data_IF_188275575537
#
_entry.id   IF_188275575537
#
_cell.length_a   1.000
_cell.length_b   1.000
_cell.length_c   1.000
_cell.angle_alpha   90.00
_cell.angle_beta   90.00
_cell.angle_gamma   90.00
#
_symmetry.space_group_name_H-M   'P 1'
#
loop_
_entity.id
_entity.type
_entity.pdbx_description
1 polymer ?
#
# COMPACT_ATOMS: atom_id res chain seq x y z
N UNK A 1 -22.87 35.62 -26.06
CA UNK A 1 -22.36 35.04 -26.38
C UNK A 1 -21.04 33.96 -25.78
N UNK A 2 -21.31 32.90 -26.18
CA UNK A 2 -20.67 31.55 -25.28
C UNK A 2 -19.01 31.14 -24.99
N UNK A 3 -18.92 30.78 -23.74
CA UNK A 3 -17.94 29.72 -23.83
C UNK A 3 -16.60 30.47 -22.98
N UNK A 4 -16.51 29.93 -21.47
CA UNK A 4 -15.75 29.88 -20.56
C UNK A 4 -15.99 28.43 -19.52
N UNK A 5 -17.36 27.29 -19.79
CA UNK A 5 -17.07 26.32 -19.10
C UNK A 5 -16.50 25.01 -18.98
N UNK A 6 -14.97 25.43 -19.38
CA UNK A 6 -14.10 24.04 -19.73
C UNK A 6 -12.84 23.99 -19.10
N UNK A 7 -12.97 25.44 -18.22
CA UNK A 7 -11.02 25.03 -17.25
C UNK A 7 -11.66 24.48 -16.06
N UNK A 8 -12.92 25.13 -15.39
CA UNK A 8 -13.53 23.80 -14.02
C UNK A 8 -14.12 22.42 -14.73
N UNK A 9 -14.23 21.89 -15.82
CA UNK A 9 -14.69 20.77 -16.11
C UNK A 9 -12.93 20.31 -15.71
N UNK A 10 -12.20 20.65 -16.96
CA UNK A 10 -10.45 20.05 -16.36
C UNK A 10 -10.24 20.07 -15.44
N UNK A 11 -10.21 20.59 -14.50
CA UNK A 11 -9.64 20.70 -13.21
C UNK A 11 -10.31 19.02 -12.24
N UNK A 12 -11.61 19.38 -12.56
CA UNK A 12 -12.65 18.53 -11.81
C UNK A 12 -12.13 17.26 -12.60
N UNK A 13 -12.30 16.83 -13.51
CA UNK A 13 -11.95 15.82 -14.27
C UNK A 13 -10.35 15.34 -14.11
N UNK A 14 -9.21 16.36 -13.77
CA UNK A 14 -8.62 15.66 -13.08
C UNK A 14 -8.43 14.95 -12.03
N UNK A 15 -8.94 16.11 -10.96
CA UNK A 15 -9.13 14.96 -9.75
C UNK A 15 -9.82 13.67 -9.57
N UNK A 16 -11.50 14.14 -10.52
CA UNK A 16 -12.21 12.60 -10.91
C UNK A 16 -10.91 11.59 -11.51
N UNK A 17 -10.20 11.43 -12.37
CA UNK A 17 -9.05 10.58 -12.74
C UNK A 17 -8.25 10.29 -11.63
N UNK A 18 -7.71 11.30 -10.86
CA UNK A 18 -6.64 10.91 -10.11
C UNK A 18 -7.96 9.93 -8.49
N UNK A 19 -8.87 10.77 -8.47
CA UNK A 19 -9.71 9.78 -7.01
C UNK A 19 -9.61 8.37 -8.12
N UNK A 20 -10.55 8.43 -9.27
CA UNK A 20 -10.87 7.01 -9.57
C UNK A 20 -9.50 6.22 -9.70
N UNK A 21 -8.21 6.43 -10.46
CA UNK A 21 -6.94 5.88 -10.26
C UNK A 21 -7.01 5.61 -9.22
N UNK A 22 -7.17 6.34 -7.58
CA UNK A 22 -6.69 5.87 -6.02
C UNK A 22 -7.76 4.44 -6.21
N UNK A 23 -9.03 4.63 -6.28
CA UNK A 23 -9.94 3.85 -5.67
C UNK A 23 -9.56 2.35 -6.68
N UNK A 24 -9.15 2.63 -7.53
CA UNK A 24 -8.76 1.25 -8.87
C UNK A 24 -7.48 0.35 -8.11
N UNK A 25 -6.65 1.27 -7.35
CA UNK A 25 -5.57 0.73 -6.84
C UNK A 25 -5.54 0.19 -5.54
N UNK A 26 -6.48 1.01 -4.76
CA UNK A 26 -6.90 -0.02 -3.51
C UNK A 26 -7.69 -0.98 -4.07
N UNK A 27 -8.77 -1.26 -4.93
CA UNK A 27 -9.09 -2.75 -5.15
C UNK A 27 -7.77 -3.41 -6.28
N UNK A 28 -6.95 -3.29 -6.46
CA UNK A 28 -5.74 -4.35 -6.70
C UNK A 28 -5.11 -4.61 -5.97
N UNK A 29 -4.88 -3.41 -4.60
CA UNK A 29 -3.89 -4.01 -3.55
C UNK A 29 -4.99 -5.36 -2.75
N UNK A 30 -6.10 -5.00 -2.43
CA UNK A 30 -6.93 -5.77 -1.53
C UNK A 30 -7.01 -7.26 -2.78
N UNK A 31 -7.31 -7.14 -4.05
CA UNK A 31 -7.13 -8.44 -4.89
C UNK A 31 -5.97 -8.63 -4.66
N UNK A 32 -4.50 -8.26 -4.85
CA UNK A 32 -3.20 -8.94 -4.16
C UNK A 32 -3.43 -9.90 -3.14
N UNK A 33 -3.87 -8.95 -2.05
CA UNK A 33 -3.76 -9.48 -0.80
C UNK A 33 -4.81 -10.92 -0.53
N UNK A 34 -5.56 -10.97 -1.34
CA UNK A 34 -6.72 -12.24 -1.61
C UNK A 34 -6.05 -13.29 -2.14
N UNK A 35 -5.36 -13.21 -3.39
CA UNK A 35 -4.96 -14.05 -4.50
C UNK A 35 -3.35 -14.41 -3.45
N UNK A 36 -2.46 -13.57 -2.20
CA UNK A 36 -1.52 -14.30 -1.84
C UNK A 36 -2.33 -15.18 -0.65
N UNK A 37 -3.38 -15.12 -0.16
CA UNK A 37 -3.84 -15.57 0.74
C UNK A 37 -4.69 -17.18 0.14
N UNK A 38 -4.91 -16.93 -1.28
CA UNK A 38 -4.96 -18.61 -1.29
C UNK A 38 -3.84 -19.51 -2.04
N UNK A 39 -2.78 -18.51 -2.50
CA UNK A 39 -1.43 -19.29 -2.80
C UNK A 39 -0.86 -19.55 -1.73
N UNK A 40 -0.75 -19.33 0.16
CA UNK A 40 -0.68 -19.64 0.72
C UNK A 40 -1.64 -21.14 1.21
N UNK A 41 -3.19 -20.95 0.91
CA UNK A 41 -3.63 -21.88 1.22
C UNK A 41 -4.05 -23.16 0.06
N UNK A 42 -3.31 -23.01 -1.08
CA UNK A 42 -3.03 -24.00 -2.03
C UNK A 42 -1.79 -24.59 -1.80
N UNK A 43 -1.10 -24.23 -1.34
CA UNK A 43 0.32 -24.62 -1.10
C UNK A 43 0.38 -25.35 0.19
N UNK A 44 -0.53 -25.01 1.29
CA UNK A 44 -0.31 -25.78 2.30
C UNK A 44 -1.10 -27.37 1.74
N UNK A 45 -1.88 -26.94 0.75
CA UNK A 45 -2.39 -28.58 0.11
C UNK A 45 -1.56 -29.25 -0.47
N UNK A 46 -0.94 -28.75 -1.27
CA UNK A 46 -0.02 -28.89 -2.14
C UNK A 46 1.06 -29.87 -1.49
N UNK A 47 1.60 -28.93 -0.31
CA UNK A 47 3.08 -29.38 0.16
C UNK A 47 2.89 -30.51 1.39
N UNK A 48 1.20 -31.07 1.63
CA UNK A 48 1.53 -31.82 2.60
C UNK A 48 1.43 -31.73 4.14
N UNK A 49 1.00 -30.18 4.13
CA UNK A 49 1.49 -29.19 5.35
C UNK A 49 2.33 -28.76 5.58
N UNK A 50 3.45 -29.01 4.77
CA UNK A 50 4.73 -28.39 4.63
C UNK A 50 4.31 -26.18 4.04
N UNK A 51 4.44 -25.34 4.64
CA UNK A 51 4.11 -23.83 4.33
C UNK A 51 5.12 -23.35 3.64
N UNK A 52 4.56 -22.52 2.17
CA UNK A 52 5.34 -21.71 1.62
C UNK A 52 6.04 -20.68 2.57
N UNK A 53 7.63 -20.84 2.35
CA UNK A 53 8.16 -19.33 2.83
C UNK A 53 7.98 -18.08 2.17
N UNK A 54 7.72 -17.23 2.94
CA UNK A 54 7.15 -15.78 3.28
C UNK A 54 8.01 -15.37 2.06
N UNK A 55 9.70 -15.89 2.53
CA UNK A 55 10.42 -14.70 1.76
C UNK A 55 10.69 -14.82 0.62
N UNK A 56 9.93 -16.08 0.07
CA UNK A 56 10.30 -16.46 -1.34
C UNK A 56 9.05 -15.71 -2.07
N UNK A 57 7.73 -15.68 -1.45
CA UNK A 57 6.33 -14.88 -1.70
C UNK A 57 6.79 -13.32 -1.87
N UNK A 58 7.42 -12.63 -1.09
CA UNK A 58 7.93 -11.62 -0.79
C UNK A 58 9.14 -11.17 -2.42
N UNK A 59 10.12 -12.07 -2.22
CA UNK A 59 11.12 -11.67 -3.15
C UNK A 59 10.27 -11.98 -4.97
N UNK A 60 9.70 -12.81 -4.90
CA UNK A 60 9.16 -12.80 -6.45
C UNK A 60 7.99 -11.89 -6.67
N UNK A 61 7.46 -11.41 -5.59
CA UNK A 61 6.77 -10.58 -5.73
C UNK A 61 7.36 -8.70 -5.99
N UNK A 62 8.07 -8.68 -4.92
CA UNK A 62 9.30 -7.47 -5.58
C UNK A 62 10.00 -7.66 -6.94
N UNK A 63 10.61 -8.46 -7.60
CA UNK A 63 11.07 -9.08 -8.58
C UNK A 63 10.32 -8.64 -9.64
N UNK A 64 9.18 -9.25 -9.91
CA UNK A 64 7.76 -9.11 -10.28
C UNK A 64 7.48 -7.20 -10.56
N UNK A 65 7.71 -6.83 -9.43
CA UNK A 65 6.82 -5.08 -9.26
C UNK A 65 8.25 -4.50 -9.82
N UNK A 66 9.50 -4.83 -9.79
CA UNK A 66 10.49 -4.19 -10.31
C UNK A 66 9.94 -4.23 -12.01
N UNK A 67 10.38 -5.61 -12.35
CA UNK A 67 10.21 -5.14 -13.69
C UNK A 67 8.98 -4.50 -14.72
N UNK A 68 7.52 -4.78 -13.89
CA UNK A 68 6.22 -3.95 -13.85
C UNK A 68 6.75 -2.53 -14.21
N UNK A 69 6.80 -1.78 -12.69
CA UNK A 69 7.63 -0.22 -12.74
C UNK A 69 8.30 -0.16 -13.78
N UNK A 70 9.61 -1.15 -13.78
CA UNK A 70 10.73 -0.41 -15.44
C UNK A 70 9.72 -0.55 -16.83
N UNK A 71 8.91 -1.35 -17.03
CA UNK A 71 8.22 -1.30 -18.45
C UNK A 71 6.82 -0.58 -18.03
N UNK A 72 6.33 0.21 -16.96
CA UNK A 72 5.44 0.87 -16.60
C UNK A 72 5.71 2.11 -16.96
N UNK A 73 7.28 2.75 -16.26
CA UNK A 73 7.71 3.80 -16.12
C UNK A 73 7.58 4.84 -17.50
N UNK A 74 7.83 4.17 -18.82
CA UNK A 74 7.26 4.87 -20.29
C UNK A 74 6.01 5.58 -20.48
N UNK A 75 4.82 4.92 -19.71
CA UNK A 75 3.41 5.58 -19.29
C UNK A 75 3.39 6.38 -18.27
N UNK A 76 4.16 6.28 -17.30
CA UNK A 76 4.28 7.28 -16.03
C UNK A 76 5.06 8.49 -16.29
N UNK A 77 5.95 8.11 -16.93
CA UNK A 77 6.70 9.41 -17.66
C UNK A 77 5.71 10.22 -18.35
N UNK A 78 5.42 10.20 -19.69
CA UNK A 78 4.02 10.80 -20.21
C UNK A 78 2.98 11.23 -19.02
N UNK A 79 2.71 10.40 -18.10
CA UNK A 79 1.54 11.16 -17.64
C UNK A 79 1.90 12.08 -16.42
N UNK A 80 2.99 12.20 -16.34
CA UNK A 80 3.99 12.90 -15.24
C UNK A 80 4.63 14.63 -15.97
N UNK A 81 4.44 14.25 -17.58
CA UNK A 81 4.73 15.32 -18.11
C UNK A 81 6.16 15.28 -18.82
N UNK A 82 7.09 14.38 -18.48
CA UNK A 82 8.45 14.25 -18.27
C UNK A 82 8.91 13.61 -19.79
N UNK A 83 9.82 14.38 -20.69
CA UNK A 83 10.39 13.98 -21.75
C UNK A 83 11.28 12.72 -21.56
N UNK A 84 10.58 11.79 -22.48
CA UNK A 84 11.43 10.33 -22.36
C UNK A 84 12.60 10.54 -22.63
N UNK A 85 13.47 10.69 -22.90
CA UNK A 85 14.90 11.35 -23.62
C UNK A 85 15.76 11.71 -21.93
N UNK A 86 15.06 12.50 -21.39
CA UNK A 86 15.16 13.12 -20.15
C UNK A 86 15.26 12.03 -18.78
N UNK A 87 14.55 10.70 -19.27
CA UNK A 87 14.20 10.33 -18.25
C UNK A 87 15.41 9.71 -17.06
N UNK A 88 16.72 8.84 -18.16
CA UNK A 88 17.98 8.71 -17.23
C UNK A 88 18.34 9.52 -16.84
N UNK A 89 18.71 10.66 -17.21
CA UNK A 89 19.20 11.99 -16.66
C UNK A 89 17.98 12.48 -14.87
N UNK A 90 16.83 12.17 -14.75
CA UNK A 90 16.26 12.34 -14.26
C UNK A 90 16.53 11.31 -13.20
N UNK A 91 16.87 10.05 -13.60
CA UNK A 91 17.02 8.80 -12.42
C UNK A 91 18.73 8.94 -12.00
N UNK A 92 19.42 9.69 -12.71
CA UNK A 92 20.62 9.80 -12.29
C UNK A 92 20.69 10.58 -11.36
N UNK A 93 20.23 11.65 -11.48
CA UNK A 93 20.09 12.94 -10.64
C UNK A 93 19.69 12.66 -9.94
N UNK A 94 18.49 11.94 -9.47
CA UNK A 94 17.46 11.68 -8.12
C UNK A 94 18.42 10.38 -7.44
N UNK A 95 19.12 9.63 -8.07
CA UNK A 95 19.94 8.62 -7.54
C UNK A 95 21.46 9.05 -6.95
N UNK A 96 21.89 10.28 -7.51
CA UNK A 96 22.98 11.07 -7.07
C UNK A 96 22.75 11.59 -5.60
N UNK A 97 21.80 12.60 -5.32
CA UNK A 97 20.45 12.73 -4.69
C UNK A 97 20.64 11.66 -3.54
N UNK A 98 19.99 10.89 -3.72
CA UNK A 98 19.82 9.49 -2.74
C UNK A 98 20.90 8.85 -2.14
N UNK A 99 22.21 8.87 -3.13
CA UNK A 99 23.50 8.32 -2.30
C UNK A 99 24.13 9.69 -1.76
N UNK A 100 23.77 11.34 -1.72
CA UNK A 100 24.02 11.84 -1.12
C UNK A 100 25.61 11.80 -1.76
N UNK A 101 25.96 11.71 -3.35
CA UNK A 101 27.17 12.10 -4.08
C UNK A 101 26.51 13.01 -4.99
N UNK A 102 28.08 14.01 -4.35
CA UNK A 102 27.57 15.59 -4.53
C UNK A 102 27.05 16.61 -3.53
N UNK A 103 27.57 16.70 -2.62
CA UNK A 103 26.62 17.86 -1.79
C UNK A 103 26.84 19.40 -2.16
N UNK A 104 26.23 20.16 -3.23
CA UNK A 104 26.43 21.02 -3.74
C UNK A 104 25.04 21.38 -4.23
N UNK A 105 24.01 20.21 -4.37
CA UNK A 105 22.66 21.25 -4.69
C UNK A 105 21.70 21.11 -3.23
N UNK A 106 21.03 22.18 -3.66
CA UNK A 106 20.09 22.68 -2.75
C UNK A 106 19.12 22.21 -2.35
N UNK A 107 18.39 21.50 -1.72
CA UNK A 107 17.42 20.87 -1.66
C UNK A 107 17.21 19.10 -1.36
N UNK A 108 18.64 18.40 -1.19
CA UNK A 108 19.22 17.06 -0.84
C UNK A 108 19.08 16.79 0.81
N UNK A 109 18.75 18.25 1.38
CA UNK A 109 18.31 17.77 3.07
C UNK A 109 17.77 17.04 3.48
N UNK A 110 18.86 16.13 4.09
CA UNK A 110 18.23 14.64 4.49
C UNK A 110 18.52 13.28 4.16
N UNK A 111 19.20 13.48 3.06
CA UNK A 111 19.38 11.78 1.92
C UNK A 111 21.07 11.68 2.43
N UNK A 112 21.35 10.29 2.86
CA UNK A 112 20.37 9.37 2.82
C UNK A 112 19.43 9.19 3.43
N UNK A 113 19.53 9.49 4.65
CA UNK A 113 19.28 8.58 6.30
C UNK A 113 17.62 8.81 5.73
N UNK A 114 16.63 9.75 5.04
CA UNK A 114 15.14 9.67 4.83
C UNK A 114 15.04 8.72 4.12
N UNK A 115 15.56 8.52 3.25
CA UNK A 115 14.93 7.50 2.10
C UNK A 115 15.41 5.82 2.92
N UNK A 116 16.56 5.99 3.31
CA UNK A 116 16.69 4.51 3.78
C UNK A 116 15.51 4.03 5.49
N UNK A 117 15.59 5.45 5.73
CA UNK A 117 14.43 4.59 6.93
C UNK A 117 12.90 4.45 5.99
N UNK A 118 13.14 5.15 4.87
CA UNK A 118 11.02 4.40 4.15
C UNK A 118 11.30 3.36 4.37
N UNK A 119 12.27 2.77 3.23
CA UNK A 119 12.91 1.43 2.35
C UNK A 119 12.91 0.32 3.65
N UNK A 120 13.67 0.88 4.65
CA UNK A 120 13.21 0.32 5.91
C UNK A 120 11.57 -0.46 6.33
N UNK A 121 11.18 0.63 6.53
CA UNK A 121 9.83 0.59 6.73
C UNK A 121 8.92 -0.12 5.87
N UNK A 122 8.73 0.08 4.84
CA UNK A 122 7.98 -0.15 3.40
C UNK A 122 8.49 -1.52 3.84
N UNK A 123 9.48 -2.07 3.93
CA UNK A 123 9.88 -3.69 3.80
C UNK A 123 9.79 -4.20 5.03
N UNK A 124 9.21 -3.84 6.39
CA UNK A 124 9.38 -4.38 7.39
C UNK A 124 7.32 -4.54 7.22
N UNK A 125 6.70 -3.51 6.53
CA UNK A 125 4.95 -3.57 6.60
C UNK A 125 4.99 -4.85 5.37
N UNK A 126 5.91 -5.03 4.39
CA UNK A 126 5.52 -5.73 3.29
C UNK A 126 5.36 -7.45 4.02
N UNK A 127 6.83 -7.37 4.82
CA UNK A 127 7.62 -8.96 5.70
C UNK A 127 5.58 -8.87 6.33
N UNK A 128 5.25 -8.36 7.40
CA UNK A 128 4.28 -8.47 8.57
C UNK A 128 3.03 -8.40 8.24
N UNK A 129 2.68 -7.51 6.99
CA UNK A 129 1.12 -8.08 6.17
C UNK A 129 1.13 -9.57 5.54
N UNK A 130 2.36 -9.91 4.82
CA UNK A 130 2.28 -11.64 4.85
C UNK A 130 2.67 -12.62 5.75
N UNK A 131 2.81 -12.10 6.83
CA UNK A 131 3.08 -12.74 8.09
C UNK A 131 1.44 -12.87 8.66
N UNK A 132 0.78 -11.63 8.50
CA UNK A 132 -0.19 -11.45 8.92
C UNK A 132 -1.68 -12.40 8.52
N UNK A 133 -1.22 -12.37 6.61
CA UNK A 133 -2.05 -13.49 5.81
C UNK A 133 -1.60 -14.83 5.90
N UNK A 134 -0.26 -15.40 6.67
CA UNK A 134 -0.47 -16.80 6.75
C UNK A 134 -0.55 -17.15 8.13
N UNK A 135 -0.95 -16.32 8.83
CA UNK A 135 -1.33 -16.91 10.30
C UNK A 135 -2.93 -16.37 10.48
N UNK A 136 -3.52 -15.15 9.68
CA UNK A 136 -4.68 -15.12 9.63
C UNK A 136 -5.17 -15.08 8.43
N UNK A 137 -6.72 -14.20 8.33
CA UNK A 137 -7.16 -14.74 6.59
C UNK A 137 -7.03 -12.41 6.17
N UNK A 138 -6.92 -12.62 4.62
CA UNK A 138 -6.76 -11.80 3.91
C UNK A 138 -7.54 -10.11 4.89
N UNK A 139 -8.84 -10.71 5.30
CA UNK A 139 -9.82 -9.73 5.96
C UNK A 139 -9.05 -9.03 7.42
N UNK A 140 -8.36 -10.01 7.93
CA UNK A 140 -7.86 -9.57 9.46
C UNK A 140 -6.86 -8.83 9.21
N UNK A 141 -5.80 -8.86 8.01
CA UNK A 141 -4.82 -7.98 7.56
C UNK A 141 -5.29 -7.05 6.57
N UNK A 142 -6.44 -6.74 6.04
CA UNK A 142 -6.76 -5.38 5.55
C UNK A 142 -7.29 -4.36 6.63
N UNK A 143 -8.13 -5.51 7.75
CA UNK A 143 -8.28 -4.25 8.89
C UNK A 143 -7.02 -3.89 9.85
N UNK A 144 -6.24 -5.03 9.92
CA UNK A 144 -4.60 -4.58 10.13
C UNK A 144 -4.16 -3.20 9.84
N UNK A 145 -4.21 -3.23 8.10
CA UNK A 145 -3.56 -2.00 7.72
C UNK A 145 -4.54 -0.76 7.45
N UNK A 146 -5.87 -0.97 7.90
CA UNK A 146 -6.57 -0.04 7.70
C UNK A 146 -6.59 0.98 9.21
N UNK A 147 -6.29 0.48 10.31
CA UNK A 147 -5.96 1.15 11.55
C UNK A 147 -4.88 1.93 11.62
N UNK A 148 -3.97 1.41 10.73
CA UNK A 148 -2.65 2.30 10.13
C UNK A 148 -2.74 3.52 9.42
N UNK A 149 -3.79 3.56 9.09
CA UNK A 149 -4.33 4.82 8.82
C UNK A 149 -5.18 5.79 9.37
N UNK A 150 -5.73 5.78 10.72
CA UNK A 150 -6.01 6.73 11.84
C UNK A 150 -4.85 7.40 12.58
N UNK A 151 -4.06 6.04 12.45
CA UNK A 151 -2.20 6.03 13.58
C UNK A 151 -1.83 7.04 13.16
N UNK A 152 -1.36 6.58 11.65
CA UNK A 152 -0.87 7.98 10.72
C UNK A 152 -0.94 9.10 11.04
N UNK A 153 -2.30 9.63 10.99
CA UNK A 153 -2.97 10.85 11.05
C UNK A 153 -2.66 11.56 12.17
N UNK A 154 -3.27 10.57 13.62
CA UNK A 154 -2.40 11.05 14.64
C UNK A 154 -0.80 11.72 14.86
N UNK A 155 -0.09 10.52 13.87
CA UNK A 155 1.41 11.34 14.15
C UNK A 155 1.14 12.61 13.03
N UNK A 156 0.84 12.82 12.29
CA UNK A 156 0.77 13.99 11.42
C UNK A 156 -0.03 15.19 12.38
N UNK A 157 -0.81 14.95 13.56
CA UNK A 157 -1.37 16.18 14.23
C UNK A 157 0.60 17.04 14.97
N UNK A 158 0.96 15.67 15.60
CA UNK A 158 2.38 16.22 16.22
C UNK A 158 3.13 16.86 15.20
N UNK A 159 3.92 17.59 16.00
CA UNK A 159 5.07 18.77 14.95
C UNK A 159 6.35 17.81 15.10
N UNK A 160 6.12 17.36 13.74
CA UNK A 160 7.44 16.29 13.09
C UNK A 160 8.43 17.63 12.54
N UNK A 161 9.72 16.99 13.00
CA UNK A 161 10.87 18.09 12.87
C UNK A 161 10.73 17.66 11.07
N UNK A 162 10.13 17.39 10.55
CA UNK A 162 10.46 17.86 9.21
C UNK A 162 9.17 17.92 8.10
N UNK A 163 8.27 18.17 8.72
CA UNK A 163 6.28 18.59 8.45
C UNK A 163 6.35 19.61 9.03
N UNK A 164 6.57 20.99 8.11
CA UNK A 164 6.23 22.12 8.80
C UNK A 164 4.90 22.49 9.21
N UNK A 165 4.54 23.06 10.30
CA UNK A 165 3.38 23.67 11.58
C UNK A 165 1.98 22.33 11.41
N UNK A 166 2.02 21.89 12.59
CA UNK A 166 0.99 20.85 12.82
C UNK A 166 -0.07 21.55 12.06
N UNK A 167 -0.62 20.88 11.21
CA UNK A 167 -2.04 20.24 10.31
C UNK A 167 -3.17 19.98 11.25
N UNK A 168 -3.66 21.96 10.86
CA UNK A 168 -5.30 21.75 12.50
C UNK A 168 -6.35 20.73 11.38
N UNK A 169 -6.35 19.61 11.98
CA UNK A 169 -7.51 18.53 11.72
C UNK A 169 -8.78 19.31 11.89
N UNK A 170 -9.65 18.95 10.88
CA UNK A 170 -11.12 19.23 10.67
C UNK A 170 -12.11 18.01 11.32
N UNK A 171 -12.61 18.51 12.13
CA UNK A 171 -13.19 18.20 12.94
C UNK A 171 -14.15 16.54 12.51
N UNK A 172 -14.45 16.67 11.67
CA UNK A 172 -15.22 15.59 10.50
C UNK A 172 -14.37 14.43 10.43
N UNK A 173 -12.56 14.89 10.37
CA UNK A 173 -11.59 14.01 10.14
C UNK A 173 -11.41 13.30 11.41
N UNK A 174 -11.80 13.73 12.79
CA UNK A 174 -11.57 13.42 14.02
C UNK A 174 -12.70 12.36 14.24
N UNK A 175 -13.98 12.59 13.64
CA UNK A 175 -15.34 12.23 13.77
C UNK A 175 -15.16 10.81 13.06
N UNK A 176 -14.32 10.74 11.62
CA UNK A 176 -14.30 9.75 10.69
C UNK A 176 -13.66 8.52 11.06
N UNK A 177 -12.60 9.60 11.76
CA UNK A 177 -11.61 8.30 12.69
C UNK A 177 -11.74 7.57 13.52
N UNK A 178 -13.41 7.89 14.50
CA UNK A 178 -13.56 7.49 15.53
C UNK A 178 -14.65 6.80 15.34
N UNK A 179 -15.23 6.50 14.31
CA UNK A 179 -16.46 5.74 13.33
C UNK A 179 -15.43 4.82 13.35
N UNK A 180 -14.35 4.79 12.59
CA UNK A 180 -13.70 3.63 11.57
C UNK A 180 -12.80 2.87 13.16
N UNK A 181 -12.44 3.27 13.94
CA UNK A 181 -11.90 2.52 15.03
C UNK A 181 -12.63 1.62 15.92
N UNK A 182 -13.74 2.45 16.18
CA UNK A 182 -14.93 1.87 16.67
C UNK A 182 -15.61 0.32 15.97
N UNK A 183 -16.06 0.87 14.27
CA UNK A 183 -16.20 -0.47 13.46
C UNK A 183 -15.11 -1.28 13.44
N UNK A 184 -13.76 -1.57 14.06
CA UNK A 184 -12.62 -1.96 13.97
C UNK A 184 -12.99 -2.87 15.26
N UNK A 185 -13.44 -2.10 16.48
CA UNK A 185 -13.07 -2.93 17.69
C UNK A 185 -14.61 -3.84 17.33
N UNK A 186 -15.51 -3.52 16.85
CA UNK A 186 -16.43 -3.74 16.94
C UNK A 186 -16.51 -5.49 16.11
N UNK A 187 -15.93 -5.33 15.17
CA UNK A 187 -15.15 -6.60 14.48
C UNK A 187 -14.50 -7.65 14.91
N UNK A 188 -13.50 -7.26 16.32
CA UNK A 188 -12.38 -7.56 16.93
C UNK A 188 -13.27 -8.12 18.13
N UNK A 189 -13.97 -7.83 18.31
CA UNK A 189 -14.99 -8.07 19.70
C UNK A 189 -16.29 -9.24 19.02
N UNK A 190 -16.52 -9.10 18.03
CA UNK A 190 -17.67 -9.95 17.19
C UNK A 190 -16.79 -11.58 17.59
N UNK A 191 -17.30 -12.62 18.30
CA UNK A 191 -16.85 -13.87 18.42
C UNK A 191 -17.08 -14.43 16.65
N UNK A 192 -15.74 -14.56 16.24
CA UNK A 192 -15.85 -15.30 14.77
C UNK A 192 -16.84 -16.16 15.21
N UNK A 193 -18.07 -16.45 14.61
CA UNK A 193 -19.05 -17.34 14.34
C UNK A 193 -18.68 -18.23 13.28
N UNK A 194 -17.37 -19.58 14.07
CA UNK A 194 -17.20 -20.32 13.31
C UNK A 194 -17.91 -21.23 13.60
N UNK A 195 -19.15 -21.54 13.29
CA UNK A 195 -19.91 -23.05 13.53
C UNK A 195 -18.77 -24.26 13.69
N UNK A 196 -18.50 -25.23 14.30
CA UNK A 196 -17.96 -26.10 14.40
C UNK A 196 -19.28 -27.39 13.82
N UNK A 197 -18.77 -27.98 13.12
CA UNK A 197 -19.54 -29.31 12.12
C UNK A 197 -20.49 -28.74 11.07
N UNK A 198 -19.62 -29.35 10.01
CA UNK A 198 -19.77 -30.71 9.13
C UNK A 198 -19.16 -31.73 9.02
N UNK A 199 -19.11 -32.75 9.72
CA UNK A 199 -18.64 -34.14 9.71
C UNK A 199 -18.70 -34.51 7.97
N UNK A 200 -17.59 -34.55 6.93
CA UNK A 200 -18.00 -35.05 6.22
C UNK A 200 -17.59 -36.76 6.35
N UNK A 201 -18.85 -37.67 5.92
CA UNK A 201 -18.58 -39.09 6.71
C UNK A 201 -17.49 -39.22 5.26
N UNK A 202 -16.57 -40.18 5.78
CA UNK A 202 -15.81 -40.98 5.25
C UNK A 202 -16.52 -42.07 4.35
N UNK A 203 -15.76 -42.19 3.27
CA UNK A 203 -16.64 -43.21 2.18
C UNK A 203 -16.34 -44.50 2.35
N UNK A 204 -17.14 -45.62 2.27
CA UNK A 204 -17.16 -46.79 2.56
C UNK A 204 -16.27 -48.05 1.91
N UNK A 205 -15.31 -48.89 2.76
CA UNK A 205 -14.52 -49.46 2.05
C UNK A 205 -15.24 -50.58 1.49
N UNK A 206 -15.05 -50.81 0.16
CA UNK A 206 -15.17 -52.25 -0.73
C UNK A 206 -14.09 -51.29 -1.68
#
# INVERSE_FOLDING_TARGET
MFSGSGAAHSFKDAGIFWSLLMVLSFMLQGADTVMKEIIFIDSKKRLKGASLDLFVVNSYGSIFQVICIALLLPFLSKLWGIPFNQLPSYLRDGGACFLNIGAKTTGCEGAPLLPIMFVMMNMAYNISLLRLIKISSAVVSSLASTVSVPIAVYFFTLPLPYLGVASSLPTGFVAGTVILVLGMLLYAWTPSSQTPDSVIPSPPST
#
